data_IF_013730441513
#
_entry.id   IF_013730441513
#
_cell.length_a   1.000
_cell.length_b   1.000
_cell.length_c   1.000
_cell.angle_alpha   90.00
_cell.angle_beta   90.00
_cell.angle_gamma   90.00
#
_symmetry.space_group_name_H-M   'P 1'
#
loop_
_entity.id
_entity.type
_entity.pdbx_description
1 polymer ?
#
# COMPACT_ATOMS: atom_id res chain seq x y z
N UNK A 1 9.89 3.16 20.97
CA UNK A 1 9.52 4.63 20.17
C UNK A 1 8.47 4.58 19.50
N UNK A 2 7.68 4.99 19.99
CA UNK A 2 6.08 5.27 19.26
C UNK A 2 6.07 6.83 18.62
N UNK A 3 4.99 6.68 17.52
CA UNK A 3 4.84 7.73 16.92
C UNK A 3 4.19 9.12 17.77
N UNK A 4 4.55 9.74 17.70
CA UNK A 4 3.70 11.23 18.79
C UNK A 4 2.09 11.17 18.26
N UNK A 5 1.37 10.94 19.97
CA UNK A 5 -0.26 11.48 19.83
C UNK A 5 -0.34 12.80 19.08
N UNK A 6 -1.66 12.64 17.93
CA UNK A 6 -1.52 13.21 16.73
C UNK A 6 -1.00 13.58 16.05
N UNK A 7 0.01 13.12 15.80
CA UNK A 7 0.98 13.31 14.24
C UNK A 7 0.81 12.32 13.22
N UNK A 8 0.45 13.66 12.14
CA UNK A 8 -0.65 13.25 10.89
C UNK A 8 0.61 12.92 10.10
N UNK A 9 -0.04 12.08 9.02
CA UNK A 9 0.65 11.82 7.37
C UNK A 9 0.35 12.84 6.81
N UNK A 10 1.85 12.76 6.20
CA UNK A 10 2.54 14.45 5.19
C UNK A 10 2.04 13.84 4.14
N UNK A 11 2.78 12.71 3.78
CA UNK A 11 3.13 11.87 2.42
C UNK A 11 3.40 10.39 2.67
N UNK A 12 3.33 9.48 1.87
CA UNK A 12 3.54 7.93 2.03
C UNK A 12 4.91 7.63 1.01
N UNK A 13 5.42 6.96 1.34
CA UNK A 13 6.28 6.39 0.21
C UNK A 13 5.86 4.51 0.45
N UNK A 14 6.15 4.15 -0.92
CA UNK A 14 5.63 2.56 -0.56
C UNK A 14 6.59 1.31 -1.65
N UNK A 15 7.12 0.18 -1.55
CA UNK A 15 7.63 -0.54 -1.96
C UNK A 15 6.97 -1.88 -1.86
N UNK A 16 6.46 -2.71 -3.08
CA UNK A 16 6.73 -4.23 -3.59
C UNK A 16 7.09 -4.51 -4.18
N UNK A 17 7.92 -6.20 -3.55
CA UNK A 17 8.06 -6.79 -4.96
C UNK A 17 7.20 -8.20 -4.90
N UNK A 18 7.16 -8.52 -6.41
CA UNK A 18 6.74 -9.96 -6.40
C UNK A 18 7.61 -11.15 -6.47
N UNK A 19 7.26 -12.30 -6.45
CA UNK A 19 8.32 -12.92 -6.96
C UNK A 19 8.46 -13.34 -8.69
N UNK A 20 7.40 -13.57 -9.01
CA UNK A 20 7.27 -13.63 -10.56
C UNK A 20 6.83 -11.74 -11.10
N UNK A 21 6.67 -11.91 -12.29
CA UNK A 21 6.12 -11.01 -12.90
C UNK A 21 4.35 -10.52 -12.55
N UNK A 22 3.82 -9.22 -12.47
CA UNK A 22 2.53 -9.43 -12.21
C UNK A 22 1.17 -9.88 -13.33
N UNK A 23 0.46 -10.73 -12.56
CA UNK A 23 -0.65 -11.07 -13.60
C UNK A 23 -1.46 -9.76 -14.09
N UNK A 24 -1.86 -10.21 -15.19
CA UNK A 24 -2.56 -9.09 -15.89
C UNK A 24 -3.56 -8.62 -14.68
N UNK A 25 -3.94 -7.64 -14.63
CA UNK A 25 -5.40 -7.10 -14.16
C UNK A 25 -4.97 -7.12 -12.50
N UNK A 26 -3.63 -7.06 -11.97
CA UNK A 26 -3.19 -7.07 -10.38
C UNK A 26 -3.68 -5.82 -10.28
N UNK A 27 -4.27 -5.27 -9.20
CA UNK A 27 -4.85 -3.91 -8.72
C UNK A 27 -4.28 -3.88 -7.51
N UNK A 28 -3.29 -2.85 -7.35
CA UNK A 28 -2.71 -2.47 -5.47
C UNK A 28 -3.33 -1.40 -5.02
N UNK A 29 -3.74 -1.42 -3.62
CA UNK A 29 -4.87 -0.51 -3.28
C UNK A 29 -3.47 -0.29 -1.75
N UNK A 30 -2.94 0.82 -1.55
CA UNK A 30 -3.27 1.13 0.05
C UNK A 30 -3.73 1.94 0.94
N UNK A 31 -4.42 1.45 1.91
CA UNK A 31 -5.59 1.27 3.09
C UNK A 31 -5.15 1.91 3.90
N UNK A 32 -5.78 3.58 4.48
CA UNK A 32 -5.76 3.54 6.43
C UNK A 32 -7.01 3.20 6.67
N UNK A 33 -7.59 3.36 7.57
CA UNK A 33 -8.49 3.06 8.20
C UNK A 33 -10.08 4.24 7.36
N UNK A 34 -9.50 5.01 7.07
CA UNK A 34 -10.30 6.17 6.59
C UNK A 34 -10.65 6.49 4.62
N UNK A 35 -9.57 6.03 4.56
CA UNK A 35 -9.07 6.11 3.03
C UNK A 35 -8.47 5.22 2.24
N UNK A 36 -8.73 4.86 1.20
CA UNK A 36 -7.50 4.12 0.08
C UNK A 36 -7.36 4.79 -0.96
N UNK A 37 -6.36 4.41 -1.80
CA UNK A 37 -6.21 4.76 -2.42
C UNK A 37 -5.71 4.02 -4.11
N UNK A 38 -4.82 4.04 -5.17
CA UNK A 38 -4.72 2.80 -5.81
C UNK A 38 -2.93 3.19 -6.18
N UNK A 39 -2.54 2.27 -6.17
CA UNK A 39 -0.89 2.16 -6.61
C UNK A 39 -0.53 1.99 -8.32
N UNK A 40 0.09 3.30 -8.48
CA UNK A 40 0.28 3.06 -10.59
C UNK A 40 1.52 2.23 -10.50
N UNK A 41 2.27 2.06 -9.42
CA UNK A 41 3.47 1.22 -9.59
C UNK A 41 3.36 0.54 -8.43
N UNK A 42 5.07 -0.22 -8.30
CA UNK A 42 5.37 -1.26 -7.48
C UNK A 42 6.01 -0.24 -6.40
N UNK A 43 6.26 0.68 -6.97
CA UNK A 43 7.36 1.79 -5.85
C UNK A 43 6.93 3.04 -5.95
N UNK A 44 6.26 3.84 -5.25
CA UNK A 44 5.89 5.37 -5.19
C UNK A 44 6.03 6.13 -4.23
N UNK A 45 5.27 7.52 -4.36
CA UNK A 45 4.97 8.20 -3.21
C UNK A 45 3.82 8.82 -3.56
N UNK A 46 2.80 8.98 -2.66
CA UNK A 46 1.54 9.64 -2.65
C UNK A 46 1.78 10.38 -1.10
N UNK A 47 0.82 11.46 -1.74
CA UNK A 47 0.21 12.42 -0.67
C UNK A 47 -1.38 12.08 -0.07
N UNK A 48 -2.04 11.24 -0.91
CA UNK A 48 -3.22 10.78 -0.82
C UNK A 48 -3.80 10.58 0.54
N UNK A 49 -3.20 10.09 1.41
CA UNK A 49 -3.70 10.09 2.82
C UNK A 49 -3.40 11.17 4.08
N UNK A 50 -2.51 12.29 3.37
CA UNK A 50 -2.49 13.74 4.17
C UNK A 50 -3.58 13.97 5.11
N UNK A 51 -3.20 14.34 6.29
CA UNK A 51 -4.03 14.48 7.33
C UNK A 51 -4.45 13.45 8.70
N UNK A 52 -3.79 12.41 7.90
CA UNK A 52 -4.94 10.75 8.31
C UNK A 52 -3.40 10.82 9.53
N UNK A 53 -4.42 10.03 10.80
CA UNK A 53 -3.66 9.67 12.10
C UNK A 53 -2.12 8.67 11.41
N UNK A 54 -0.72 9.09 11.69
CA UNK A 54 -0.09 8.15 11.43
C UNK A 54 0.28 7.22 12.54
N UNK A 55 -0.56 7.28 13.50
CA UNK A 55 -0.37 6.33 14.39
C UNK A 55 -1.60 4.76 13.63
N UNK A 56 -2.02 4.73 12.78
CA UNK A 56 -2.99 3.98 12.58
C UNK A 56 -2.39 3.26 11.17
N UNK A 57 -2.92 1.90 11.12
CA UNK A 57 -2.08 0.46 10.53
C UNK A 57 -2.27 1.41 8.95
N UNK A 58 -1.36 1.10 8.15
CA UNK A 58 -1.80 1.06 6.86
C UNK A 58 -1.41 -0.40 6.48
N UNK A 59 -2.57 -0.70 5.54
CA UNK A 59 -2.69 -2.10 4.76
C UNK A 59 -2.71 -1.91 3.40
N UNK A 60 -1.69 -2.62 2.43
CA UNK A 60 -1.29 -2.63 1.07
C UNK A 60 -2.35 -4.01 0.80
N UNK A 61 -3.77 -3.94 0.26
CA UNK A 61 -4.54 -4.57 -0.54
C UNK A 61 -4.20 -5.18 -1.99
N UNK A 62 -4.12 -6.83 -2.14
CA UNK A 62 -3.92 -6.85 -3.66
C UNK A 62 -5.25 -7.42 -4.35
N UNK A 63 -5.69 -7.21 -5.25
CA UNK A 63 -6.42 -7.57 -6.05
C UNK A 63 -6.53 -7.86 -7.30
N UNK A 64 -7.40 -8.68 -8.18
CA UNK A 64 -6.89 -9.17 -9.26
C UNK A 64 -8.49 -9.56 -9.68
N UNK A 65 -9.00 -8.61 -10.56
CA UNK A 65 -10.73 -8.66 -10.86
C UNK A 65 -10.68 -9.70 -11.68
N UNK A 66 -11.44 -11.02 -11.14
CA UNK A 66 -11.66 -11.75 -12.14
C UNK A 66 -12.82 -12.77 -10.93
N UNK A 67 -12.65 -14.56 -11.95
CA UNK A 67 -13.57 -15.68 -10.90
C UNK A 67 -12.72 -16.78 -11.44
N UNK A 68 -11.89 -17.51 -10.37
CA UNK A 68 -11.37 -18.91 -10.88
C UNK A 68 -10.05 -18.95 -10.28
N UNK A 69 -9.15 -19.62 -10.60
CA UNK A 69 -7.76 -19.69 -10.36
C UNK A 69 -6.53 -18.49 -10.56
N UNK A 70 -5.58 -18.38 -9.44
CA UNK A 70 -4.70 -17.02 -10.28
C UNK A 70 -3.70 -17.68 -10.41
N UNK A 71 -3.58 -17.98 -12.23
CA UNK A 71 -2.26 -18.75 -12.47
C UNK A 71 -1.40 -17.73 -13.51
N UNK A 72 -0.07 -17.27 -13.30
CA UNK A 72 0.66 -17.77 -12.16
C UNK A 72 0.38 -17.18 -10.62
N UNK A 73 0.48 -17.97 -9.58
CA UNK A 73 0.08 -17.08 -7.92
C UNK A 73 0.53 -16.17 -7.97
N UNK A 74 0.18 -15.45 -7.07
CA UNK A 74 1.04 -13.98 -6.78
C UNK A 74 1.45 -14.11 -5.67
N UNK A 75 2.46 -13.98 -5.61
CA UNK A 75 3.63 -14.24 -3.94
C UNK A 75 3.95 -12.54 -4.05
N UNK A 76 4.05 -12.19 -2.90
CA UNK A 76 4.64 -10.69 -2.42
C UNK A 76 5.59 -11.64 -1.83
N UNK A 77 7.03 -11.08 -2.16
CA UNK A 77 8.38 -11.28 -1.30
C UNK A 77 9.03 -10.03 -0.61
N UNK A 78 8.69 -8.76 -0.85
CA UNK A 78 8.42 -7.92 -0.14
C UNK A 78 7.63 -7.06 -0.35
N UNK A 79 7.25 -6.39 1.16
CA UNK A 79 6.44 -5.09 1.17
C UNK A 79 6.50 -3.82 2.04
N UNK A 80 6.76 -2.78 1.89
CA UNK A 80 7.39 -1.48 2.61
C UNK A 80 6.66 -0.70 2.56
N UNK A 81 6.47 -0.52 3.50
CA UNK A 81 5.71 1.46 3.48
C UNK A 81 6.40 2.26 4.58
N UNK A 82 6.91 3.15 4.32
CA UNK A 82 7.34 4.44 4.56
C UNK A 82 6.44 5.94 5.06
N UNK A 83 6.78 5.73 5.98
CA UNK A 83 5.27 7.02 6.66
C UNK A 83 5.76 8.38 6.87
N UNK A 84 6.15 9.30 6.14
CA UNK A 84 6.47 10.61 6.78
C UNK A 84 5.55 11.36 7.37
N UNK A 85 5.50 11.95 8.30
CA UNK A 85 4.10 12.22 9.35
C UNK A 85 4.76 13.41 10.15
N UNK A 86 4.06 14.76 10.62
CA UNK A 86 4.55 16.15 11.34
C UNK A 86 3.36 15.71 12.72
#
# INVERSE_FOLDING_TARGET
MGIPAGATIQDVVWRYQLLNPAPAGLAVQLCSPQRCFWLDSANGQSSALQGESAASPLTMTLQIPGKGVIYPPVRVVSQQVIVNYR
#
